data_IF_338721306886
#
_entry.id   IF_338721306886
#
_cell.length_a   1.000
_cell.length_b   1.000
_cell.length_c   1.000
_cell.angle_alpha   90.00
_cell.angle_beta   90.00
_cell.angle_gamma   90.00
#
_symmetry.space_group_name_H-M   'P 1'
#
loop_
_entity.id
_entity.type
_entity.pdbx_description
1 polymer ?
#
# COMPACT_ATOMS: atom_id res chain seq x y z
N UNK A 1 -3.78 25.18 -4.64
CA UNK A 1 -3.97 23.86 -5.50
C UNK A 1 -3.12 24.81 -7.10
N UNK A 2 -1.97 23.55 -7.14
CA UNK A 2 -1.04 24.07 -8.99
C UNK A 2 -1.44 23.15 -9.94
N UNK A 3 -1.76 23.47 -10.83
CA UNK A 3 -1.43 22.70 -12.20
C UNK A 3 0.01 22.44 -12.86
N UNK A 4 0.44 20.96 -13.39
CA UNK A 4 1.45 20.47 -13.54
C UNK A 4 1.27 20.46 -15.14
N UNK A 5 2.64 20.43 -15.65
CA UNK A 5 2.35 20.22 -16.61
C UNK A 5 3.54 18.94 -17.77
N UNK A 6 4.04 18.10 -16.51
CA UNK A 6 5.18 16.86 -16.82
C UNK A 6 4.87 16.50 -15.65
N UNK A 7 5.82 15.30 -15.88
CA UNK A 7 5.90 14.37 -15.20
C UNK A 7 7.61 15.08 -13.78
N UNK A 8 8.30 15.67 -14.78
CA UNK A 8 9.46 15.95 -14.09
C UNK A 8 9.26 16.74 -13.32
N UNK A 9 8.25 17.91 -13.41
CA UNK A 9 8.05 18.94 -12.87
C UNK A 9 7.34 18.21 -11.43
N UNK A 10 5.99 16.96 -11.62
CA UNK A 10 6.05 16.10 -10.57
C UNK A 10 6.80 15.98 -9.41
N UNK A 11 7.61 15.52 -10.32
CA UNK A 11 8.76 14.68 -9.34
C UNK A 11 9.66 15.32 -8.66
N UNK A 12 9.90 16.58 -9.31
CA UNK A 12 11.04 17.73 -8.52
C UNK A 12 9.87 18.29 -7.00
N UNK A 13 8.62 18.58 -7.48
CA UNK A 13 7.82 18.80 -6.22
C UNK A 13 7.34 17.88 -5.25
N UNK A 14 7.24 16.11 -5.52
CA UNK A 14 6.80 15.74 -4.53
C UNK A 14 8.09 15.38 -3.51
N UNK A 15 9.26 15.93 -3.97
CA UNK A 15 10.53 16.57 -2.91
C UNK A 15 10.40 17.05 -2.09
N UNK A 16 9.60 18.24 -1.83
CA UNK A 16 9.61 19.32 -1.29
C UNK A 16 8.85 19.30 -0.08
N UNK A 17 7.89 18.36 0.25
CA UNK A 17 6.88 17.98 0.82
C UNK A 17 6.58 16.62 1.38
N UNK A 18 6.27 16.00 2.86
CA UNK A 18 6.24 14.86 3.20
C UNK A 18 4.70 14.19 2.43
N UNK A 19 3.68 14.75 2.28
CA UNK A 19 2.78 14.46 1.82
C UNK A 19 2.18 15.04 0.91
N UNK A 20 1.91 14.55 -0.71
CA UNK A 20 1.57 15.52 -1.57
C UNK A 20 0.31 15.03 -2.61
N UNK A 21 -0.39 15.37 -3.23
CA UNK A 21 -2.05 15.08 -3.51
C UNK A 21 -2.13 15.34 -5.27
N UNK A 22 -2.25 14.51 -6.44
CA UNK A 22 -2.44 14.28 -7.22
C UNK A 22 -3.89 14.28 -7.76
N UNK A 23 -5.10 15.32 -8.33
CA UNK A 23 -6.07 14.79 -9.47
C UNK A 23 -5.75 14.46 -10.38
N UNK A 24 -5.59 13.56 -11.39
CA UNK A 24 -5.55 13.06 -12.69
C UNK A 24 -7.27 13.23 -13.27
N UNK A 25 -7.00 14.31 -14.06
CA UNK A 25 -8.64 14.66 -14.92
C UNK A 25 -8.50 14.50 -16.39
N UNK A 26 -9.14 14.40 -17.10
CA UNK A 26 -9.47 15.15 -18.19
C UNK A 26 -10.64 15.82 -18.33
N UNK A 27 -10.28 17.16 -19.01
CA UNK A 27 -10.82 18.02 -19.40
C UNK A 27 -12.33 17.60 -20.47
N UNK A 28 -13.32 18.06 -20.32
CA UNK A 28 -14.36 18.08 -20.87
C UNK A 28 -15.41 16.63 -20.63
N UNK A 29 -14.73 15.52 -19.52
CA UNK A 29 -15.35 14.55 -18.83
C UNK A 29 -16.26 15.15 -17.54
N UNK A 30 -17.82 14.99 -17.81
CA UNK A 30 -18.66 15.45 -16.49
C UNK A 30 -18.15 14.68 -15.31
N UNK A 31 -17.21 13.34 -15.44
CA UNK A 31 -16.65 12.61 -14.06
C UNK A 31 -15.56 13.52 -13.44
N UNK A 32 -15.14 13.77 -14.55
CA UNK A 32 -13.43 14.57 -14.42
C UNK A 32 -13.86 16.22 -13.99
N UNK A 33 -14.58 16.82 -14.21
CA UNK A 33 -15.26 18.09 -14.09
C UNK A 33 -15.92 18.08 -12.43
N UNK A 34 -17.04 17.11 -11.93
CA UNK A 34 -17.13 16.87 -10.89
C UNK A 34 -16.10 16.37 -10.19
N UNK A 35 -14.96 15.73 -10.13
CA UNK A 35 -13.93 15.32 -9.34
C UNK A 35 -13.26 16.92 -8.83
N UNK A 36 -12.87 17.63 -10.19
CA UNK A 36 -12.34 19.13 -9.74
C UNK A 36 -13.29 19.98 -9.11
N UNK A 37 -14.74 20.01 -9.23
CA UNK A 37 -15.37 20.63 -8.29
C UNK A 37 -15.49 20.27 -6.81
N UNK A 38 -15.63 19.24 -6.56
CA UNK A 38 -16.01 18.68 -5.34
C UNK A 38 -13.92 18.67 -4.41
N UNK A 39 -13.20 18.88 -5.10
CA UNK A 39 -12.11 19.09 -4.70
C UNK A 39 -11.64 20.43 -4.52
N UNK A 40 -11.98 21.20 -5.09
CA UNK A 40 -11.95 22.70 -4.66
C UNK A 40 -13.25 23.10 -3.98
N UNK A 41 -14.23 22.02 -3.33
CA UNK A 41 -15.36 22.50 -2.43
C UNK A 41 -14.79 22.43 -0.82
N UNK A 42 -13.70 21.59 -0.98
CA UNK A 42 -13.15 20.57 0.01
C UNK A 42 -12.66 21.69 0.72
N UNK A 43 -12.48 21.61 2.33
CA UNK A 43 -11.84 22.37 3.32
C UNK A 43 -10.76 22.03 3.39
N UNK A 44 -9.55 22.26 2.79
CA UNK A 44 -8.40 22.09 2.53
C UNK A 44 -7.20 23.14 3.39
N UNK A 45 -6.49 22.61 4.09
CA UNK A 45 -5.61 23.79 4.73
C UNK A 45 -4.66 24.55 3.67
N UNK A 46 -4.57 25.65 3.90
CA UNK A 46 -3.64 25.90 3.14
C UNK A 46 -2.47 26.24 3.02
N UNK A 47 -1.79 26.40 2.07
CA UNK A 47 0.01 25.55 2.08
C UNK A 47 -0.36 23.76 1.28
N UNK A 48 -1.36 23.33 1.29
CA UNK A 48 -1.42 21.62 1.49
C UNK A 48 -0.73 21.78 -0.16
N UNK A 49 -0.23 20.85 -0.53
CA UNK A 49 0.41 20.52 -2.09
C UNK A 49 -0.55 19.56 -2.50
N UNK A 50 -1.49 20.57 -3.34
CA UNK A 50 -2.55 19.78 -4.28
C UNK A 50 -2.49 20.29 -5.52
N UNK A 51 -1.91 18.71 -6.40
CA UNK A 51 -1.71 19.35 -8.00
C UNK A 51 -2.73 18.76 -8.65
N UNK A 52 -3.05 19.20 -9.57
CA UNK A 52 -4.06 19.30 -10.97
C UNK A 52 -3.29 18.75 -11.97
N UNK A 53 -3.95 17.67 -12.80
CA UNK A 53 -3.14 17.33 -14.03
C UNK A 53 -3.99 16.77 -14.95
N UNK A 54 -4.23 17.63 -16.07
CA UNK A 54 -5.07 17.39 -17.35
C UNK A 54 -4.57 15.70 -18.14
N UNK A 55 -4.86 15.04 -18.64
CA UNK A 55 -4.22 14.02 -19.01
C UNK A 55 -4.21 14.41 -20.75
N UNK A 56 -5.31 14.83 -20.80
CA UNK A 56 -5.60 15.50 -22.57
C UNK A 56 -4.28 16.64 -22.93
N UNK A 57 -3.91 17.15 -22.50
CA UNK A 57 -2.83 18.07 -22.23
C UNK A 57 -1.57 17.14 -21.89
N UNK A 58 -1.23 16.72 -20.70
CA UNK A 58 0.21 16.21 -20.05
C UNK A 58 -0.09 14.73 -20.20
N UNK A 59 0.39 14.04 -20.94
CA UNK A 59 0.73 12.66 -21.49
C UNK A 59 1.51 11.35 -20.50
N UNK A 60 2.35 12.04 -19.87
CA UNK A 60 3.28 11.31 -19.19
C UNK A 60 3.11 10.87 -18.47
N UNK A 61 2.62 12.11 -16.84
CA UNK A 61 2.19 11.76 -15.51
C UNK A 61 1.74 10.42 -15.56
N UNK A 62 -0.05 10.05 -16.48
CA UNK A 62 -0.89 8.89 -15.84
C UNK A 62 0.01 7.44 -16.68
N UNK A 63 0.90 7.69 -17.26
CA UNK A 63 1.76 6.42 -17.74
C UNK A 63 3.02 5.64 -16.66
N UNK A 64 3.45 7.50 -16.17
CA UNK A 64 4.48 6.40 -15.10
C UNK A 64 3.57 5.57 -14.17
N UNK A 65 2.33 5.99 -13.10
CA UNK A 65 1.62 5.81 -12.36
C UNK A 65 0.43 4.12 -12.72
N UNK A 66 1.01 4.05 -13.68
CA UNK A 66 -0.08 3.10 -14.61
C UNK A 66 -1.77 3.18 -14.28
N UNK A 67 -1.88 4.65 -14.67
CA UNK A 67 -3.66 5.04 -14.52
C UNK A 67 -4.22 5.38 -16.02
N UNK A 68 -5.04 4.13 -16.09
CA UNK A 68 -5.73 4.21 -17.24
C UNK A 68 -7.23 4.98 -17.54
N UNK A 69 -7.65 5.64 -16.16
CA UNK A 69 -9.07 5.89 -15.75
C UNK A 69 -9.04 7.29 -15.48
N UNK A 70 -9.68 8.41 -15.48
CA UNK A 70 -9.67 9.33 -15.10
C UNK A 70 -10.61 10.42 -14.89
N UNK A 71 -11.53 10.51 -13.39
CA UNK A 71 -10.86 11.15 -12.90
C UNK A 71 -9.69 9.97 -11.58
N UNK A 72 -8.67 10.19 -11.11
CA UNK A 72 -8.21 9.55 -10.18
C UNK A 72 -7.31 10.18 -9.49
N UNK A 73 -7.19 10.19 -7.82
CA UNK A 73 -6.42 11.24 -6.90
C UNK A 73 -5.35 10.16 -6.58
N UNK A 74 -4.04 10.99 -6.64
CA UNK A 74 -3.27 10.32 -6.32
C UNK A 74 -2.45 10.80 -4.86
N UNK A 75 -2.38 9.83 -3.91
CA UNK A 75 -1.57 10.41 -2.68
C UNK A 75 0.00 10.25 -2.46
N UNK A 76 0.64 10.59 -2.50
CA UNK A 76 2.26 10.47 -2.09
C UNK A 76 3.12 10.48 -0.70
N UNK A 77 3.83 10.11 -0.59
CA UNK A 77 4.26 10.22 0.79
C UNK A 77 5.35 10.25 0.28
N UNK A 78 6.02 11.59 0.09
CA UNK A 78 7.52 11.72 -0.78
C UNK A 78 7.14 11.72 -2.00
N UNK A 79 8.13 10.80 -2.57
CA UNK A 79 8.21 10.51 -3.64
C UNK A 79 7.31 8.94 -4.32
N UNK A 80 6.76 8.43 -2.79
CA UNK A 80 6.58 7.18 -2.68
C UNK A 80 4.57 7.48 -3.00
N UNK A 81 4.33 6.84 -4.67
CA UNK A 81 3.10 6.91 -4.43
C UNK A 81 2.27 6.10 -3.37
N UNK A 82 1.19 6.80 -2.27
CA UNK A 82 0.88 5.72 -0.98
C UNK A 82 -0.63 5.22 -1.43
N UNK A 83 -1.65 5.71 -2.16
CA UNK A 83 -2.79 5.53 -2.69
C UNK A 83 -3.04 6.36 -4.19
N UNK A 84 -4.23 5.33 -4.65
CA UNK A 84 -4.48 5.76 -5.81
C UNK A 84 -6.14 5.45 -5.38
N UNK A 85 -6.58 6.40 -5.72
CA UNK A 85 -8.66 6.37 -5.32
C UNK A 85 -9.23 7.09 -6.84
N UNK A 86 -9.86 5.97 -7.15
CA UNK A 86 -10.43 6.14 -8.75
C UNK A 86 -11.99 6.58 -8.33
N UNK A 87 -11.94 7.30 -9.71
CA UNK A 87 -13.53 8.01 -9.90
C UNK A 87 -13.84 9.07 -8.84
N UNK A 88 -14.85 9.73 -9.07
CA UNK A 88 -15.38 10.87 -8.01
C UNK A 88 -15.65 11.01 -6.76
N UNK A 89 -15.00 11.60 -6.11
CA UNK A 89 -15.34 11.68 -4.41
C UNK A 89 -15.77 12.88 -3.95
N UNK A 90 -16.59 12.53 -2.87
CA UNK A 90 -17.22 14.00 -1.71
C UNK A 90 -15.91 14.78 -1.67
N UNK A 91 -16.69 16.32 -1.31
CA UNK A 91 -15.74 17.32 -0.69
C UNK A 91 -15.73 17.09 0.61
N UNK A 92 -15.86 16.45 1.58
CA UNK A 92 -16.22 15.97 3.53
C UNK A 92 -14.92 14.79 2.75
N UNK A 93 -14.86 13.65 1.87
CA UNK A 93 -14.29 12.91 1.68
C UNK A 93 -12.42 13.73 1.21
N UNK A 94 -12.39 14.31 0.49
CA UNK A 94 -11.13 15.41 0.10
C UNK A 94 -10.73 15.83 1.29
N UNK A 95 -11.26 16.45 2.09
CA UNK A 95 -11.10 17.14 3.19
C UNK A 95 -10.35 16.53 4.15
N UNK A 96 -11.10 15.02 4.75
CA UNK A 96 -10.60 14.41 5.21
C UNK A 96 -9.37 13.49 5.22
N UNK A 97 -9.25 13.09 3.86
CA UNK A 97 -8.34 12.90 3.08
C UNK A 97 -6.88 13.26 3.23
N UNK A 98 -7.35 14.54 2.53
CA UNK A 98 -6.21 15.32 2.95
C UNK A 98 -6.07 15.90 4.10
N UNK A 99 -6.67 16.60 4.81
CA UNK A 99 -6.41 16.92 5.99
C UNK A 99 -5.98 15.46 7.07
N UNK A 100 -5.49 14.72 6.80
CA UNK A 100 -5.12 13.68 7.45
C UNK A 100 -5.99 13.10 8.91
N UNK A 101 -7.30 13.63 8.68
CA UNK A 101 -8.35 12.48 8.92
C UNK A 101 -9.27 11.89 8.67
N UNK A 102 -8.62 10.62 7.96
CA UNK A 102 -9.35 9.72 7.06
C UNK A 102 -10.32 9.04 7.83
N UNK A 103 -11.85 9.44 6.97
CA UNK A 103 -12.56 7.92 7.05
C UNK A 103 -12.02 7.22 5.75
N UNK A 104 -11.52 6.12 6.30
CA UNK A 104 -11.71 5.17 5.14
C UNK A 104 -12.70 4.29 4.25
N UNK A 105 -12.73 4.19 3.41
CA UNK A 105 -14.06 3.74 3.06
C UNK A 105 -13.47 2.22 2.97
N UNK A 106 -13.06 1.74 4.35
CA UNK A 106 -12.76 0.44 4.75
C UNK A 106 -11.98 0.68 6.29
N UNK A 107 -12.62 1.20 7.09
CA UNK A 107 -11.98 1.30 8.47
C UNK A 107 -11.85 0.05 9.01
N UNK A 108 -10.74 -0.68 8.83
CA UNK A 108 -9.94 -1.09 9.61
C UNK A 108 -8.70 -0.78 10.13
N UNK A 109 -8.73 0.08 10.93
CA UNK A 109 -7.49 0.20 12.15
C UNK A 109 -5.82 0.00 11.56
N UNK A 110 -5.26 0.67 10.76
CA UNK A 110 -4.27 0.42 10.32
C UNK A 110 -2.80 1.12 11.44
N UNK A 111 -3.56 0.60 12.43
CA UNK A 111 -2.82 0.53 13.97
C UNK A 111 -2.96 -1.22 14.64
N UNK A 112 -3.36 -1.67 13.91
CA UNK A 112 -3.64 -2.99 14.92
C UNK A 112 -4.36 -4.28 13.53
N UNK A 113 -4.15 -3.40 12.16
CA UNK A 113 -4.45 -4.35 10.70
C UNK A 113 -3.39 -5.78 11.34
N UNK A 114 -3.73 -7.36 11.26
CA UNK A 114 -3.00 -8.19 11.27
C UNK A 114 -2.07 -8.49 10.02
N UNK A 115 -0.63 -8.32 10.10
CA UNK A 115 -0.33 -8.93 9.36
C UNK A 115 -0.45 -9.83 7.99
N UNK A 116 0.08 -9.56 7.11
CA UNK A 116 -0.24 -10.65 5.90
C UNK A 116 1.17 -11.76 6.18
N UNK A 117 0.69 -12.72 6.88
CA UNK A 117 1.90 -13.85 7.25
C UNK A 117 1.25 -15.00 6.90
N UNK A 118 2.34 -15.59 5.83
CA UNK A 118 2.22 -16.68 4.93
C UNK A 118 3.29 -17.70 5.48
N UNK A 119 3.16 -18.84 5.97
CA UNK A 119 4.00 -19.88 6.12
C UNK A 119 4.17 -20.54 4.97
N UNK A 120 5.27 -21.03 4.37
CA UNK A 120 5.60 -21.90 3.51
C UNK A 120 5.82 -23.42 4.30
N UNK A 121 5.92 -23.98 4.32
CA UNK A 121 5.73 -25.78 5.04
C UNK A 121 5.57 -27.16 3.77
N UNK A 122 6.07 -28.10 5.04
CA UNK A 122 6.16 -29.41 4.50
C UNK A 122 5.55 -30.52 5.66
N UNK A 123 5.41 -31.33 5.33
CA UNK A 123 4.08 -31.97 6.00
C UNK A 123 5.41 -32.71 7.34
N UNK A 124 6.52 -32.96 6.81
CA UNK A 124 7.82 -33.52 8.39
C UNK A 124 8.49 -32.40 8.87
N UNK A 125 8.74 -31.06 8.28
CA UNK A 125 9.70 -29.91 8.58
C UNK A 125 9.04 -30.17 10.35
N UNK A 126 9.96 -30.41 11.15
CA UNK A 126 10.20 -30.37 12.78
C UNK A 126 9.84 -28.49 13.00
N UNK A 127 10.89 -27.34 12.44
CA UNK A 127 10.70 -26.09 12.46
C UNK A 127 9.81 -25.88 12.31
N UNK A 128 9.45 -25.91 11.10
CA UNK A 128 8.21 -25.29 10.57
C UNK A 128 6.82 -25.73 11.72
N UNK A 129 7.05 -26.54 12.48
CA UNK A 129 5.84 -26.84 13.73
C UNK A 129 6.79 -25.85 14.52
N UNK A 130 7.39 -25.79 14.94
CA UNK A 130 8.03 -24.45 16.01
C UNK A 130 7.64 -22.94 15.75
N UNK A 131 8.17 -22.67 14.16
CA UNK A 131 7.70 -21.03 13.93
C UNK A 131 6.16 -20.94 13.79
N UNK A 132 5.29 -22.09 13.32
CA UNK A 132 3.63 -22.32 13.55
C UNK A 132 3.34 -22.04 15.17
N UNK A 133 3.85 -22.36 15.95
CA UNK A 133 4.02 -22.50 17.16
C UNK A 133 4.03 -21.36 17.73
N UNK A 134 5.21 -20.36 17.61
CA UNK A 134 5.31 -19.63 18.00
C UNK A 134 4.19 -17.92 17.41
N UNK A 135 4.39 -18.54 16.05
CA UNK A 135 3.22 -17.68 15.95
C UNK A 135 1.79 -17.48 16.73
N UNK A 136 1.07 -18.90 16.58
CA UNK A 136 0.05 -19.03 17.78
C UNK A 136 -0.08 -18.86 18.69
N UNK A 137 0.75 -18.85 19.51
CA UNK A 137 1.45 -18.30 20.71
C UNK A 137 1.12 -17.17 21.40
N UNK A 138 1.91 -16.14 19.83
CA UNK A 138 1.73 -15.03 19.79
C UNK A 138 0.35 -14.50 19.01
N UNK A 139 -0.63 -14.81 19.16
CA UNK A 139 -2.08 -14.80 18.80
C UNK A 139 -2.11 -13.91 16.89
N UNK A 140 -0.70 -14.97 16.27
CA UNK A 140 -0.65 -14.29 14.97
C UNK A 140 -1.46 -14.93 14.00
N UNK A 141 -2.49 -14.71 13.18
CA UNK A 141 -2.92 -15.21 12.05
C UNK A 141 -1.95 -15.23 10.74
N UNK A 142 -2.18 -16.22 10.51
CA UNK A 142 -0.73 -16.77 8.92
C UNK A 142 -1.82 -17.88 8.53
N UNK A 143 -1.36 -17.57 7.11
CA UNK A 143 -2.21 -18.82 6.11
C UNK A 143 -1.14 -20.04 6.06
N UNK A 144 -1.12 -20.80 5.64
CA UNK A 144 -0.08 -22.28 5.40
C UNK A 144 -0.36 -22.71 4.30
N UNK A 145 0.97 -22.74 3.90
CA UNK A 145 0.99 -23.23 2.49
C UNK A 145 2.13 -24.19 2.12
N UNK A 146 1.48 -25.43 2.04
CA UNK A 146 2.35 -26.90 1.95
C UNK A 146 2.63 -26.72 0.58
N UNK A 147 4.11 -26.50 0.54
CA UNK A 147 5.07 -26.53 -1.14
C UNK A 147 4.81 -27.42 -1.13
N UNK A 148 5.39 -29.27 -0.68
CA UNK A 148 5.38 -30.23 -1.04
C UNK A 148 3.79 -30.61 -2.02
N UNK A 149 2.94 -29.80 -1.86
CA UNK A 149 1.82 -30.04 -2.41
C UNK A 149 1.10 -28.90 -3.77
N UNK A 150 1.88 -27.74 -4.01
CA UNK A 150 2.08 -27.17 -4.56
C UNK A 150 3.00 -26.72 -5.04
N UNK A 151 3.00 -27.22 -6.46
CA UNK A 151 4.83 -26.69 -7.10
C UNK A 151 5.14 -25.49 -7.65
N UNK A 152 3.71 -24.96 -7.55
CA UNK A 152 3.66 -23.87 -8.38
C UNK A 152 4.50 -22.74 -7.27
N UNK A 153 3.49 -23.09 -5.81
CA UNK A 153 4.18 -21.81 -4.86
C UNK A 153 5.62 -22.36 -4.48
N UNK A 154 6.24 -23.52 -4.90
CA UNK A 154 7.19 -24.07 -4.39
C UNK A 154 8.22 -23.39 -4.94
N UNK A 155 7.51 -23.21 -6.96
CA UNK A 155 8.56 -22.39 -7.68
C UNK A 155 8.89 -20.78 -7.08
N UNK A 156 7.16 -20.68 -6.90
CA UNK A 156 7.70 -18.61 -6.53
C UNK A 156 8.27 -18.36 -5.03
N UNK A 157 8.08 -19.13 -4.18
CA UNK A 157 9.22 -19.32 -3.34
C UNK A 157 10.90 -18.99 -3.33
N UNK A 158 10.99 -20.12 -3.75
CA UNK A 158 12.30 -20.27 -4.68
C UNK A 158 12.55 -18.92 -5.12
N UNK A 159 11.70 -18.41 -6.13
CA UNK A 159 11.94 -17.21 -7.14
C UNK A 159 12.00 -16.04 -6.08
N UNK A 160 11.22 -15.90 -5.15
CA UNK A 160 11.47 -14.53 -4.18
C UNK A 160 12.73 -15.16 -2.83
N UNK A 161 12.79 -15.88 -2.38
CA UNK A 161 13.74 -15.88 -1.30
C UNK A 161 15.21 -16.48 -2.04
N UNK A 162 15.47 -17.13 -2.96
CA UNK A 162 16.61 -17.92 -3.38
C UNK A 162 16.74 -19.10 -2.63
N UNK A 163 15.85 -19.65 -2.37
CA UNK A 163 16.21 -20.75 -1.19
C UNK A 163 14.95 -21.84 -1.32
N UNK A 164 15.46 -23.15 -1.05
CA UNK A 164 14.41 -24.16 -1.59
C UNK A 164 13.88 -25.07 -0.16
N UNK A 165 14.69 -24.48 0.73
CA UNK A 165 14.23 -25.40 2.06
C UNK A 165 13.53 -24.56 3.07
N UNK A 166 12.55 -25.54 3.71
CA UNK A 166 11.35 -24.88 4.43
C UNK A 166 12.31 -24.57 5.81
N UNK A 167 11.32 -24.17 7.03
CA UNK A 167 10.25 -23.37 6.74
C UNK A 167 10.73 -22.13 5.88
N UNK A 168 9.65 -21.01 5.49
CA UNK A 168 9.95 -19.70 5.31
C UNK A 168 9.00 -19.00 5.26
N UNK A 169 9.15 -17.71 5.96
CA UNK A 169 7.98 -16.79 6.13
C UNK A 169 8.09 -15.52 5.71
N UNK A 170 6.58 -15.46 4.73
CA UNK A 170 6.27 -14.16 4.43
C UNK A 170 5.84 -13.16 5.37
N UNK A 171 6.11 -12.44 5.36
CA UNK A 171 5.59 -11.25 6.67
C UNK A 171 5.28 -9.42 5.69
N UNK A 172 4.38 -9.61 4.93
CA UNK A 172 3.94 -8.55 4.38
C UNK A 172 4.77 -7.80 3.26
N UNK A 173 5.32 -8.97 2.89
CA UNK A 173 6.19 -9.13 1.36
C UNK A 173 7.71 -8.97 1.69
N UNK A 174 8.30 -9.33 2.91
CA UNK A 174 8.98 -9.60 3.52
C UNK A 174 9.84 -11.51 3.37
N UNK A 175 10.61 -11.73 3.30
CA UNK A 175 11.24 -13.34 2.99
C UNK A 175 11.98 -13.40 4.27
N UNK A 176 11.39 -14.04 5.56
CA UNK A 176 12.51 -14.64 6.82
C UNK A 176 12.50 -16.22 5.85
N UNK A 177 13.79 -16.64 6.26
CA UNK A 177 14.37 -18.38 5.48
C UNK A 177 14.46 -18.80 7.08
N UNK A 178 14.00 -19.68 7.60
CA UNK A 178 13.86 -20.59 8.86
C UNK A 178 13.72 -20.02 9.80
N UNK A 179 13.36 -20.04 11.21
CA UNK A 179 12.82 -19.51 12.32
C UNK A 179 14.11 -18.67 13.16
N UNK A 180 13.45 -17.61 12.41
CA UNK A 180 14.88 -16.00 12.61
C UNK A 180 14.06 -15.49 13.70
N UNK A 181 13.08 -15.67 14.59
CA UNK A 181 12.45 -15.38 16.00
C UNK A 181 13.03 -13.54 16.31
N UNK A 182 14.05 -13.15 15.82
CA UNK A 182 14.43 -11.91 16.48
C UNK A 182 13.73 -10.90 15.18
N UNK A 183 13.86 -11.47 13.73
CA UNK A 183 13.82 -11.09 12.50
C UNK A 183 11.94 -10.92 12.27
N UNK A 184 11.46 -12.00 13.17
CA UNK A 184 9.74 -12.11 12.85
C UNK A 184 9.21 -11.39 14.15
N UNK A 185 10.18 -10.96 15.13
CA UNK A 185 9.56 -10.05 16.39
C UNK A 185 9.75 -8.47 15.94
N UNK A 186 11.09 -8.13 15.03
CA UNK A 186 10.80 -7.32 14.52
C UNK A 186 9.56 -6.78 13.47
N UNK A 187 9.43 -7.62 12.84
CA UNK A 187 8.30 -7.43 11.51
C UNK A 187 6.68 -7.88 12.26
N UNK A 188 6.62 -8.24 13.49
CA UNK A 188 5.11 -8.35 13.99
C UNK A 188 5.06 -7.69 15.02
N UNK A 189 6.21 -6.32 15.58
CA UNK A 189 6.20 -5.78 16.65
C UNK A 189 5.12 -5.10 16.95
N UNK A 190 4.14 -4.66 16.35
CA UNK A 190 2.55 -4.22 16.52
C UNK A 190 1.73 -5.49 16.98
N UNK A 191 1.99 -6.54 16.84
CA UNK A 191 0.92 -7.70 17.13
C UNK A 191 1.51 -8.81 18.03
N UNK A 192 3.02 -8.95 18.68
CA UNK A 192 3.28 -9.60 19.09
C UNK A 192 2.56 -9.57 20.49
N UNK A 193 1.87 -10.25 21.13
CA UNK A 193 1.05 -10.36 22.66
C UNK A 193 2.58 -10.69 23.12
N UNK A 194 3.08 -9.10 24.64
CA UNK A 194 4.19 -9.78 25.48
C UNK A 194 3.53 -10.54 26.90
N UNK A 195 3.37 -11.95 26.74
CA UNK A 195 3.28 -12.18 27.53
C UNK A 195 4.41 -12.17 28.91
N UNK A 196 3.99 -11.86 29.84
CA UNK A 196 4.71 -11.89 31.31
C UNK A 196 5.14 -13.04 31.63
#
# INVERSE_FOLDING_TARGET
>A
MRNIASYQELASLLTQHNSSFLLLYKKGSSLSEEALLNLKTADISEGTPVYLCDVAQVRDVHLQYEINTAPAFLVFQGKRLAQVIKGTQTPAYYSQLIGGKTPTPTSRNEQNAPARVIVYTTPTCSWCNTLKSYLRSHQVTFSEIDVSRDEKMAAQMVQRSGQQGVPQTDINGQIIIGFDRTRIDQLLNNQLIKIP
#
